data_IF_732248190678
#
_entry.id   IF_732248190678
#
_cell.length_a   1.000
_cell.length_b   1.000
_cell.length_c   1.000
_cell.angle_alpha   90.00
_cell.angle_beta   90.00
_cell.angle_gamma   90.00
#
_symmetry.space_group_name_H-M   'P 1'
#
loop_
_entity.id
_entity.type
_entity.pdbx_description
1 polymer ?
#
# COMPACT_ATOMS: atom_id res chain seq x y z
N UNK A 1 9.26 -2.14 -16.96
CA UNK A 1 10.08 -1.32 -17.93
C UNK A 1 11.15 -2.15 -18.33
N UNK A 2 12.11 -2.85 -18.17
CA UNK A 2 12.85 -3.46 -19.08
C UNK A 2 12.17 -4.86 -19.76
N UNK A 3 11.51 -5.91 -19.53
CA UNK A 3 10.22 -6.65 -19.83
C UNK A 3 9.49 -6.24 -21.37
N UNK A 4 9.00 -5.09 -20.74
CA UNK A 4 8.37 -4.15 -22.40
C UNK A 4 9.15 -3.88 -23.24
N UNK A 5 10.34 -2.88 -22.94
CA UNK A 5 11.64 -2.44 -23.84
C UNK A 5 12.15 -4.29 -24.55
N UNK A 6 11.91 -5.42 -24.00
CA UNK A 6 12.52 -6.46 -24.67
C UNK A 6 11.36 -7.08 -25.79
N UNK A 7 10.44 -7.19 -25.38
CA UNK A 7 8.82 -7.15 -25.90
C UNK A 7 8.66 -6.83 -27.27
N UNK A 8 9.14 -4.92 -27.06
CA UNK A 8 8.64 -4.13 -28.02
C UNK A 8 10.13 -4.17 -29.24
N UNK A 9 10.83 -4.47 -28.87
CA UNK A 9 12.28 -4.29 -30.05
C UNK A 9 12.61 -6.12 -30.57
N UNK A 10 12.37 -7.26 -29.66
CA UNK A 10 12.47 -8.50 -29.91
C UNK A 10 13.63 -8.99 -29.24
N UNK A 11 14.03 -10.40 -28.49
CA UNK A 11 15.07 -10.71 -27.61
C UNK A 11 16.18 -10.82 -27.75
N UNK A 12 16.73 -11.00 -29.70
CA UNK A 12 17.95 -11.17 -29.93
C UNK A 12 18.37 -9.75 -29.96
N UNK A 13 17.27 -8.44 -30.62
CA UNK A 13 18.03 -6.85 -30.38
C UNK A 13 18.52 -5.96 -29.17
N UNK A 14 18.15 -6.92 -28.38
CA UNK A 14 17.37 -6.48 -27.02
C UNK A 14 19.21 -7.06 -26.45
N UNK A 15 19.26 -8.07 -26.54
CA UNK A 15 20.57 -8.59 -26.20
C UNK A 15 21.52 -7.79 -26.35
N UNK A 16 21.56 -8.01 -27.70
CA UNK A 16 22.86 -7.16 -28.58
C UNK A 16 22.83 -5.90 -28.02
N UNK A 17 21.46 -5.15 -27.86
CA UNK A 17 22.05 -3.84 -27.41
C UNK A 17 22.82 -3.94 -25.85
N UNK A 18 22.25 -4.16 -25.06
CA UNK A 18 22.43 -4.71 -23.65
C UNK A 18 23.96 -5.20 -23.77
N UNK A 19 24.60 -6.29 -24.53
CA UNK A 19 26.17 -6.28 -24.36
C UNK A 19 26.93 -5.45 -25.39
N UNK A 20 26.16 -4.21 -25.70
CA UNK A 20 26.88 -3.04 -26.45
C UNK A 20 27.17 -2.00 -25.28
N UNK A 21 25.95 -1.70 -24.27
CA UNK A 21 26.09 -1.09 -23.20
C UNK A 21 26.89 -1.28 -22.25
N UNK A 22 27.14 -2.58 -22.05
CA UNK A 22 28.07 -2.99 -21.13
C UNK A 22 29.59 -3.33 -21.03
N UNK A 23 29.47 -3.27 -22.36
CA UNK A 23 30.96 -3.12 -23.07
C UNK A 23 31.58 -1.85 -22.90
N UNK A 24 30.93 -1.26 -23.29
CA UNK A 24 30.73 0.58 -24.00
C UNK A 24 31.41 1.34 -22.41
N UNK A 25 30.41 1.05 -21.24
CA UNK A 25 30.41 1.27 -20.12
C UNK A 25 31.04 0.66 -19.01
N UNK A 26 31.86 -0.59 -19.43
CA UNK A 26 32.42 -1.15 -18.42
C UNK A 26 33.14 -0.59 -17.43
N UNK A 27 33.55 -0.78 -15.65
CA UNK A 27 34.54 -0.27 -15.38
C UNK A 27 34.02 1.67 -14.92
N UNK A 28 32.59 1.96 -16.12
CA UNK A 28 32.35 3.30 -15.79
C UNK A 28 31.13 3.63 -15.23
N UNK A 29 30.36 5.17 -15.53
CA UNK A 29 29.51 5.42 -14.91
C UNK A 29 28.20 5.50 -16.11
N UNK A 30 27.24 4.80 -16.27
CA UNK A 30 26.25 4.82 -17.51
C UNK A 30 25.19 5.20 -16.88
N UNK A 31 24.42 6.16 -17.88
CA UNK A 31 23.31 6.64 -17.87
C UNK A 31 22.08 5.77 -18.54
N UNK A 32 20.95 6.32 -17.72
CA UNK A 32 19.55 5.81 -18.89
C UNK A 32 19.25 6.35 -20.53
N UNK A 33 19.89 7.56 -20.38
CA UNK A 33 19.75 7.93 -21.57
C UNK A 33 21.07 7.05 -22.58
N UNK A 34 21.99 6.80 -22.18
CA UNK A 34 22.98 6.16 -22.90
C UNK A 34 22.34 4.86 -23.11
N UNK A 35 21.48 3.83 -22.65
CA UNK A 35 21.25 2.72 -22.85
C UNK A 35 19.53 2.95 -23.75
N UNK A 36 19.31 3.72 -23.88
CA UNK A 36 17.92 4.26 -24.80
C UNK A 36 18.44 4.56 -25.72
N UNK A 37 19.51 5.67 -26.22
CA UNK A 37 20.34 5.53 -27.40
C UNK A 37 21.16 4.40 -27.94
N UNK A 38 21.27 3.09 -27.09
CA UNK A 38 21.93 2.16 -27.64
C UNK A 38 20.98 1.02 -28.45
N UNK A 39 19.79 0.73 -27.46
CA UNK A 39 18.58 0.52 -27.95
C UNK A 39 18.26 0.49 -28.64
N UNK A 40 18.23 1.90 -29.37
CA UNK A 40 17.11 2.35 -30.74
C UNK A 40 18.11 2.09 -31.29
N UNK A 41 19.19 2.59 -31.36
CA UNK A 41 20.03 2.22 -32.71
C UNK A 41 20.24 0.68 -32.83
N UNK A 42 20.05 0.24 -31.99
CA UNK A 42 20.03 -1.53 -32.68
C UNK A 42 18.65 -1.75 -32.87
N UNK A 43 17.88 -1.45 -32.83
CA UNK A 43 16.25 -1.56 -33.07
C UNK A 43 15.36 0.32 -33.39
N UNK A 44 16.19 0.67 -34.69
CA UNK A 44 14.98 1.78 -34.71
C UNK A 44 13.98 2.18 -35.20
N UNK A 45 12.97 0.53 -35.38
CA UNK A 45 11.65 0.39 -35.67
C UNK A 45 10.88 0.12 -34.60
N UNK A 46 11.65 -0.29 -33.64
CA UNK A 46 10.69 -0.69 -32.18
C UNK A 46 10.58 0.33 -31.34
N UNK A 47 10.56 1.97 -31.97
CA UNK A 47 9.90 2.76 -31.23
C UNK A 47 10.65 3.65 -29.85
N UNK A 48 11.60 3.08 -29.44
CA UNK A 48 12.53 3.11 -28.31
C UNK A 48 12.23 4.40 -27.81
N UNK A 49 12.60 5.56 -28.19
CA UNK A 49 12.72 7.19 -28.11
C UNK A 49 10.83 7.24 -27.39
N UNK A 50 10.02 6.49 -28.20
CA UNK A 50 8.79 7.25 -27.99
C UNK A 50 7.99 6.44 -26.49
N UNK A 51 8.90 5.23 -26.67
CA UNK A 51 8.73 4.64 -24.99
C UNK A 51 9.53 5.43 -23.84
N UNK A 52 10.84 5.84 -24.22
CA UNK A 52 11.53 6.74 -23.46
C UNK A 52 10.80 7.86 -23.03
N UNK A 53 10.04 8.67 -23.74
CA UNK A 53 9.38 9.40 -23.83
C UNK A 53 8.10 9.67 -22.55
N UNK A 54 7.48 8.11 -23.01
CA UNK A 54 5.91 8.13 -22.31
C UNK A 54 5.96 7.43 -20.70
N UNK A 55 7.44 6.89 -20.60
CA UNK A 55 7.40 5.84 -19.78
C UNK A 55 8.46 6.50 -18.64
N UNK A 56 9.31 7.35 -19.16
CA UNK A 56 10.38 7.60 -17.81
C UNK A 56 10.00 9.01 -17.93
N UNK A 57 10.56 9.91 -19.49
CA UNK A 57 10.46 11.49 -18.81
C UNK A 57 9.03 12.38 -19.04
N UNK A 58 8.29 11.48 -19.18
CA UNK A 58 6.53 12.28 -18.94
C UNK A 58 6.01 12.02 -17.16
N UNK A 59 6.17 13.38 -17.13
CA UNK A 59 5.51 13.22 -15.28
C UNK A 59 3.76 12.63 -15.33
N UNK A 60 3.85 11.36 -14.64
CA UNK A 60 2.51 10.56 -14.17
C UNK A 60 2.44 9.59 -15.06
N UNK A 61 1.02 9.44 -14.94
CA UNK A 61 0.74 7.88 -15.74
C UNK A 61 -0.09 7.89 -16.90
N UNK A 62 0.26 7.52 -18.17
CA UNK A 62 -0.65 7.63 -18.66
C UNK A 62 -1.81 6.98 -18.67
N UNK A 63 -2.96 8.06 -19.37
CA UNK A 63 -4.44 7.46 -19.72
C UNK A 63 -4.88 7.30 -20.28
N UNK A 64 -5.66 5.53 -20.49
CA UNK A 64 -6.77 5.41 -21.69
C UNK A 64 -7.82 5.56 -21.18
N UNK A 65 -9.32 5.31 -22.18
CA UNK A 65 -10.43 5.33 -21.85
C UNK A 65 -10.21 3.52 -22.22
N UNK A 66 -11.07 2.65 -21.18
CA UNK A 66 -11.70 0.86 -21.30
C UNK A 66 -12.60 0.80 -21.69
N UNK A 67 -12.86 0.49 -22.96
CA UNK A 67 -14.38 -0.10 -23.32
C UNK A 67 -14.27 -2.00 -22.94
N UNK A 68 -14.91 -2.16 -21.88
CA UNK A 68 -15.21 -3.43 -21.63
C UNK A 68 -16.13 -4.40 -22.64
N UNK A 69 -16.53 -3.86 -23.77
CA UNK A 69 -17.05 -4.11 -24.64
C UNK A 69 -16.39 -4.87 -25.83
N UNK A 70 -14.95 -3.88 -25.74
CA UNK A 70 -13.98 -4.60 -27.12
C UNK A 70 -13.85 -5.73 -27.20
N UNK A 71 -13.26 -6.34 -28.42
CA UNK A 71 -12.77 -7.53 -28.55
C UNK A 71 -12.46 -8.32 -28.13
N UNK A 72 -10.73 -7.64 -27.88
CA UNK A 72 -9.89 -7.92 -26.88
C UNK A 72 -9.62 -6.92 -25.79
N UNK A 73 -9.56 -7.29 -24.61
CA UNK A 73 -9.03 -6.59 -23.17
C UNK A 73 -7.63 -6.13 -23.19
N UNK A 74 -7.34 -4.64 -23.11
CA UNK A 74 -5.79 -4.37 -22.70
C UNK A 74 -5.23 -4.87 -21.44
N UNK A 75 -3.53 -4.98 -21.90
CA UNK A 75 -2.59 -5.17 -20.87
C UNK A 75 -3.33 -6.45 -20.21
N UNK A 76 -3.68 -7.31 -20.59
CA UNK A 76 -3.90 -8.90 -19.93
C UNK A 76 -2.72 -9.50 -20.17
N UNK A 77 -0.92 -9.08 -20.12
CA UNK A 77 -0.17 -9.37 -19.95
C UNK A 77 0.46 -8.36 -18.95
N UNK A 78 -0.23 -7.83 -18.55
CA UNK A 78 0.19 -6.49 -17.39
C UNK A 78 1.36 -6.14 -17.56
N UNK A 79 2.24 -5.71 -18.32
CA UNK A 79 2.81 -4.96 -19.18
C UNK A 79 3.28 -3.25 -19.28
N UNK A 80 1.32 -3.09 -19.52
CA UNK A 80 1.64 -1.65 -19.91
C UNK A 80 1.82 -1.18 -18.66
N UNK A 81 2.23 0.21 -18.94
CA UNK A 81 2.37 1.16 -17.82
C UNK A 81 1.32 2.27 -18.50
N UNK A 82 0.04 2.38 -17.92
CA UNK A 82 -1.19 2.44 -18.67
C UNK A 82 -2.10 2.81 -17.26
N UNK A 83 -2.86 3.88 -17.07
CA UNK A 83 -3.86 3.54 -16.36
C UNK A 83 -5.31 3.50 -17.41
N UNK A 84 -6.10 2.38 -17.27
CA UNK A 84 -7.77 2.69 -17.77
C UNK A 84 -8.61 2.68 -17.32
N UNK A 85 -9.00 3.80 -17.53
CA UNK A 85 -10.35 4.08 -17.06
C UNK A 85 -11.68 3.65 -17.79
N UNK A 86 -12.34 2.89 -16.72
CA UNK A 86 -13.67 2.53 -16.72
C UNK A 86 -14.81 3.85 -16.55
N UNK A 87 -16.05 3.93 -18.05
CA UNK A 87 -16.64 5.11 -18.20
C UNK A 87 -17.44 5.34 -16.85
N UNK A 88 -17.98 4.27 -15.66
CA UNK A 88 -18.88 4.31 -15.04
C UNK A 88 -18.96 3.10 -13.90
N UNK A 89 -19.75 2.90 -13.25
CA UNK A 89 -20.18 1.25 -12.15
C UNK A 89 -20.72 0.71 -13.39
N UNK A 90 -21.27 0.91 -14.55
CA UNK A 90 -22.14 0.00 -15.28
C UNK A 90 -20.76 -0.80 -16.40
N UNK A 91 -19.77 -0.13 -16.78
CA UNK A 91 -19.10 -0.45 -17.43
C UNK A 91 -18.38 -1.64 -16.18
N UNK A 92 -18.09 -0.69 -15.30
CA UNK A 92 -17.40 -2.14 -14.34
C UNK A 92 -18.04 -3.36 -13.95
N UNK A 93 -19.15 -3.17 -14.15
CA UNK A 93 -20.12 -4.40 -13.90
C UNK A 93 -19.72 -5.07 -15.07
N UNK A 94 -19.93 -5.04 -16.14
CA UNK A 94 -19.06 -5.50 -17.43
C UNK A 94 -18.08 -5.63 -17.47
N UNK A 95 -17.43 -5.37 -16.98
CA UNK A 95 -15.56 -5.34 -17.14
C UNK A 95 -15.40 -6.72 -16.19
N UNK A 96 -16.47 -6.42 -14.73
CA UNK A 96 -16.26 -7.47 -13.81
C UNK A 96 -16.52 -8.77 -14.65
N UNK A 97 -17.50 -9.08 -15.28
CA UNK A 97 -18.20 -10.26 -16.34
C UNK A 97 -17.36 -11.14 -16.43
N UNK A 98 -16.32 -10.30 -17.64
CA UNK A 98 -15.24 -10.57 -18.81
C UNK A 98 -14.16 -11.00 -17.83
N UNK A 99 -13.58 -10.46 -16.44
CA UNK A 99 -12.72 -10.84 -16.04
C UNK A 99 -12.96 -12.08 -15.51
N UNK A 100 -13.65 -12.69 -14.99
CA UNK A 100 -14.22 -13.77 -14.21
C UNK A 100 -14.05 -14.63 -15.41
N UNK A 101 -14.14 -14.67 -16.95
CA UNK A 101 -14.18 -15.70 -18.00
C UNK A 101 -12.79 -15.63 -18.40
N UNK A 102 -11.80 -15.17 -17.87
CA UNK A 102 -10.59 -15.23 -18.63
C UNK A 102 -9.41 -16.23 -18.32
N UNK A 103 -8.90 -16.46 -19.45
CA UNK A 103 -8.27 -18.01 -19.32
C UNK A 103 -6.89 -17.67 -18.33
N UNK A 104 -6.32 -17.00 -17.87
CA UNK A 104 -5.11 -16.84 -17.47
C UNK A 104 -5.19 -16.06 -16.39
N UNK A 105 -4.71 -16.45 -14.76
CA UNK A 105 -4.47 -16.15 -13.51
C UNK A 105 -3.49 -14.76 -13.98
N UNK A 106 -2.78 -14.57 -14.65
CA UNK A 106 -1.98 -13.19 -14.96
C UNK A 106 -2.94 -12.35 -15.65
N UNK A 107 -3.82 -12.70 -16.60
CA UNK A 107 -5.04 -11.81 -16.91
C UNK A 107 -5.84 -11.18 -16.19
N UNK A 108 -6.26 -12.06 -15.33
CA UNK A 108 -7.45 -11.86 -13.99
C UNK A 108 -6.58 -11.45 -13.12
N UNK A 109 -5.32 -11.24 -12.49
CA UNK A 109 -4.74 -9.85 -11.84
C UNK A 109 -4.44 -8.63 -12.01
N UNK A 110 -4.32 -8.98 -13.81
CA UNK A 110 -4.39 -7.87 -14.34
C UNK A 110 -5.18 -7.05 -14.67
N UNK A 111 -6.62 -7.62 -14.34
CA UNK A 111 -7.45 -6.97 -14.72
C UNK A 111 -8.17 -6.64 -13.40
N UNK A 112 -7.86 -7.48 -11.94
CA UNK A 112 -7.86 -6.77 -10.94
C UNK A 112 -7.27 -5.49 -10.58
N UNK A 113 -6.05 -5.62 -11.00
CA UNK A 113 -5.49 -3.93 -10.71
C UNK A 113 -6.14 -2.82 -11.34
N UNK A 114 -6.67 -3.43 -13.00
CA UNK A 114 -7.32 -1.71 -13.28
C UNK A 114 -8.93 -1.45 -12.50
N UNK A 115 -9.37 -2.82 -11.77
CA UNK A 115 -10.01 -2.41 -11.07
C UNK A 115 -9.95 -1.95 -9.59
N UNK A 116 -9.14 -2.20 -9.10
CA UNK A 116 -8.73 -1.12 -7.75
C UNK A 116 -8.43 0.17 -8.31
N UNK A 117 -7.77 0.26 -9.43
CA UNK A 117 -7.28 1.92 -9.97
C UNK A 117 -8.82 2.35 -10.03
N UNK A 118 -9.85 1.81 -10.76
CA UNK A 118 -10.87 2.16 -11.31
C UNK A 118 -11.94 2.65 -9.80
N UNK A 119 -11.64 1.82 -8.81
CA UNK A 119 -12.43 1.81 -7.55
C UNK A 119 -11.33 3.34 -7.27
N UNK A 120 -10.23 3.38 -6.79
CA UNK A 120 -9.70 4.50 -6.52
C UNK A 120 -10.17 5.69 -7.05
N UNK A 121 -10.37 5.80 -8.28
CA UNK A 121 -10.84 7.05 -8.70
C UNK A 121 -12.27 7.06 -8.41
N UNK A 122 -12.72 6.27 -7.92
CA UNK A 122 -14.26 6.43 -7.45
C UNK A 122 -14.84 6.13 -8.69
N UNK A 123 -14.79 5.36 -9.76
CA UNK A 123 -15.14 5.31 -10.75
C UNK A 123 -16.45 3.94 -10.80
N UNK A 124 -16.06 3.54 -9.53
CA UNK A 124 -17.04 2.08 -9.49
C UNK A 124 -17.22 2.13 -7.68
N UNK A 125 -18.04 1.60 -7.01
CA UNK A 125 -18.14 1.35 -6.04
C UNK A 125 -17.44 1.11 -5.05
N UNK A 126 -16.44 0.64 -3.86
CA UNK A 126 -15.55 0.23 -3.55
C UNK A 126 -15.83 -1.35 -2.39
N UNK A 127 -17.51 -1.38 -2.72
CA UNK A 127 -17.83 -3.04 -2.02
C UNK A 127 -18.02 -3.57 -3.08
N UNK A 128 -18.72 -3.23 -4.60
CA UNK A 128 -18.30 -3.72 -5.48
C UNK A 128 -16.84 -4.94 -6.18
N UNK A 129 -15.67 -3.69 -5.40
CA UNK A 129 -14.32 -4.43 -5.98
C UNK A 129 -14.21 -5.67 -4.68
N UNK A 130 -14.64 -5.00 -3.72
CA UNK A 130 -14.12 -6.04 -2.19
C UNK A 130 -15.13 -7.44 -2.81
N UNK A 131 -16.32 -7.29 -3.15
CA UNK A 131 -17.00 -8.67 -2.92
C UNK A 131 -16.75 -9.50 -4.19
N UNK A 132 -16.15 -8.74 -5.89
CA UNK A 132 -15.94 -9.70 -6.46
C UNK A 132 -14.41 -10.26 -6.44
N UNK A 133 -13.75 -9.75 -5.49
CA UNK A 133 -11.85 -9.63 -4.79
C UNK A 133 -12.51 -11.12 -4.22
N UNK A 134 -13.59 -10.90 -3.05
CA UNK A 134 -13.20 -12.19 -2.46
C UNK A 134 -14.00 -13.18 -3.29
N UNK A 135 -14.71 -13.53 -3.77
CA UNK A 135 -15.04 -14.30 -4.72
C UNK A 135 -14.64 -15.34 -5.43
N UNK A 136 -13.42 -14.34 -6.27
CA UNK A 136 -12.20 -14.55 -7.23
C UNK A 136 -11.51 -15.44 -5.98
N UNK A 137 -11.21 -15.59 -4.76
CA UNK A 137 -10.41 -15.95 -3.74
C UNK A 137 -10.98 -17.36 -3.06
N UNK A 138 -12.31 -17.87 -3.44
CA UNK A 138 -12.74 -18.71 -3.53
C UNK A 138 -12.69 -20.21 -4.04
N UNK A 139 -12.16 -19.45 -5.19
CA UNK A 139 -11.80 -21.05 -6.85
C UNK A 139 -10.51 -20.72 -7.01
N UNK A 140 -9.90 -19.87 -6.16
CA UNK A 140 -8.39 -19.81 -6.40
C UNK A 140 -7.58 -20.27 -5.79
N UNK A 141 -6.36 -21.21 -6.13
CA UNK A 141 -5.66 -22.13 -5.56
C UNK A 141 -4.36 -21.61 -5.77
N UNK A 142 -3.54 -20.95 -6.56
CA UNK A 142 -2.44 -20.27 -6.62
C UNK A 142 -1.89 -19.30 -5.26
N UNK A 143 -0.97 -19.27 -4.45
CA UNK A 143 -0.87 -18.92 -3.07
C UNK A 143 -0.22 -17.36 -4.03
N UNK A 144 0.10 -17.15 -5.08
CA UNK A 144 0.86 -15.72 -5.39
C UNK A 144 -0.14 -15.02 -5.46
N UNK A 145 -1.11 -15.47 -6.07
CA UNK A 145 -2.38 -14.75 -6.99
C UNK A 145 -3.34 -14.26 -5.55
N UNK A 146 -3.66 -15.69 -4.69
CA UNK A 146 -4.42 -15.31 -3.37
C UNK A 146 -3.65 -14.30 -2.41
N UNK A 147 -2.25 -14.23 -2.11
CA UNK A 147 -1.59 -13.48 -1.44
C UNK A 147 -1.98 -11.54 -2.33
N UNK A 148 -2.03 -11.73 -3.37
CA UNK A 148 -2.28 -10.85 -4.15
C UNK A 148 -3.66 -9.85 -4.05
N UNK A 149 -4.84 -10.55 -4.42
CA UNK A 149 -6.09 -10.55 -3.81
C UNK A 149 -6.63 -10.14 -2.48
N UNK A 150 -5.95 -11.28 -1.77
CA UNK A 150 -6.26 -10.59 -0.20
C UNK A 150 -5.74 -9.19 -0.04
N UNK A 151 -4.31 -9.17 -0.63
CA UNK A 151 -3.32 -7.55 -0.18
C UNK A 151 -4.74 -6.72 -0.55
N UNK A 152 -5.26 -6.56 -1.63
CA UNK A 152 -6.04 -5.78 -2.42
C UNK A 152 -6.95 -5.53 -1.61
N UNK A 153 -8.14 -6.81 -1.45
CA UNK A 153 -9.17 -6.61 -0.30
C UNK A 153 -8.86 -6.08 1.12
N UNK A 154 -8.04 -6.25 1.73
CA UNK A 154 -7.64 -5.42 3.39
C UNK A 154 -7.51 -4.26 2.72
N UNK A 155 -6.75 -3.45 1.70
CA UNK A 155 -6.20 -2.11 1.58
C UNK A 155 -7.73 -1.01 1.33
N UNK A 156 -8.57 -2.35 0.71
CA UNK A 156 -10.07 -1.71 0.48
C UNK A 156 -10.88 -1.13 1.76
N UNK A 157 -10.75 -1.99 2.49
CA UNK A 157 -11.46 -2.22 3.80
C UNK A 157 -11.90 -0.85 4.42
N UNK A 158 -11.04 0.27 3.78
CA UNK A 158 -10.59 1.59 4.34
C UNK A 158 -11.74 2.67 3.97
N UNK A 159 -12.18 2.07 2.63
CA UNK A 159 -13.05 2.91 1.56
C UNK A 159 -14.77 2.36 1.88
N UNK A 160 -14.62 1.50 2.44
CA UNK A 160 -16.26 0.71 2.78
C UNK A 160 -17.19 1.78 4.18
N UNK A 161 -18.28 1.86 4.32
CA UNK A 161 -18.95 2.13 4.81
C UNK A 161 -19.26 1.36 5.95
N UNK A 162 -19.50 1.38 7.31
CA UNK A 162 -19.66 0.66 8.33
C UNK A 162 -19.97 -0.87 8.44
N UNK A 163 -21.41 -0.71 7.69
CA UNK A 163 -22.21 -1.67 7.03
C UNK A 163 -21.79 -2.79 6.29
N UNK A 164 -20.84 -2.49 5.07
CA UNK A 164 -20.15 -3.28 4.51
C UNK A 164 -18.76 -3.59 4.53
N UNK A 165 -18.24 -2.95 5.48
CA UNK A 165 -17.14 -3.37 5.94
C UNK A 165 -17.47 -4.28 7.30
N UNK A 166 -18.21 -4.41 7.69
CA UNK A 166 -19.12 -5.36 8.56
C UNK A 166 -18.92 -7.03 7.80
N UNK A 167 -19.94 -6.62 7.01
CA UNK A 167 -20.40 -7.79 5.37
C UNK A 167 -19.22 -8.29 5.38
N UNK A 168 -17.68 -7.38 4.32
CA UNK A 168 -16.84 -7.96 3.83
C UNK A 168 -15.77 -8.93 5.12
N UNK A 169 -15.42 -7.85 6.23
CA UNK A 169 -14.41 -8.36 7.14
C UNK A 169 -15.21 -9.51 7.75
N UNK A 170 -16.11 -9.93 8.05
CA UNK A 170 -17.18 -11.57 8.09
C UNK A 170 -16.84 -12.37 7.15
N UNK A 171 -16.65 -12.15 6.00
CA UNK A 171 -16.25 -12.95 4.64
C UNK A 171 -14.91 -12.85 4.87
N UNK A 172 -13.87 -12.20 5.01
CA UNK A 172 -12.22 -12.60 5.40
C UNK A 172 -12.19 -13.68 6.85
N UNK A 173 -13.16 -13.34 7.79
CA UNK A 173 -13.06 -14.15 8.57
C UNK A 173 -13.24 -15.50 8.56
N UNK A 174 -14.34 -15.85 8.10
CA UNK A 174 -14.64 -17.00 7.28
C UNK A 174 -13.59 -18.02 6.70
N UNK A 175 -12.96 -16.69 5.59
CA UNK A 175 -11.67 -17.37 4.90
C UNK A 175 -10.56 -18.04 5.54
N UNK A 176 -10.40 -16.66 6.60
CA UNK A 176 -9.22 -17.14 7.03
C UNK A 176 -9.13 -18.32 8.36
N UNK A 177 -10.48 -19.05 8.60
CA UNK A 177 -10.64 -20.08 9.20
C UNK A 177 -10.70 -21.14 8.19
N UNK A 178 -10.96 -21.39 6.72
CA UNK A 178 -12.46 -22.50 6.69
C UNK A 178 -11.10 -22.78 4.84
N UNK A 179 -10.17 -21.65 4.19
CA UNK A 179 -10.09 -21.48 3.06
C UNK A 179 -8.80 -22.34 2.98
N UNK A 180 -8.93 -23.42 1.85
CA UNK A 180 -7.61 -24.91 1.79
C UNK A 180 -6.48 -24.25 2.00
N UNK A 181 -6.11 -23.27 1.17
CA UNK A 181 -4.80 -22.68 0.99
C UNK A 181 -3.95 -22.39 2.62
N UNK A 182 -3.28 -23.01 3.19
CA UNK A 182 -2.71 -22.40 4.37
C UNK A 182 -2.58 -21.33 4.92
N UNK A 183 -1.62 -20.93 3.71
CA UNK A 183 -0.43 -19.15 3.84
C UNK A 183 -1.40 -18.32 3.45
N UNK A 184 -2.10 -18.37 3.01
CA UNK A 184 -3.73 -17.60 2.35
C UNK A 184 -4.55 -18.00 3.87
N UNK A 185 -5.30 -18.45 4.49
CA UNK A 185 -5.73 -18.20 5.70
C UNK A 185 -4.65 -17.71 6.95
N UNK A 186 -3.38 -17.91 6.90
CA UNK A 186 -2.37 -17.09 7.83
C UNK A 186 -2.06 -15.64 7.30
N UNK A 187 -2.38 -15.14 5.80
CA UNK A 187 -2.04 -13.51 5.14
C UNK A 187 -3.33 -13.00 5.79
N UNK A 188 -4.73 -13.74 5.64
CA UNK A 188 -5.65 -12.90 6.31
C UNK A 188 -6.06 -13.14 7.45
N UNK A 189 -5.40 -13.92 8.12
CA UNK A 189 -5.88 -13.72 9.72
C UNK A 189 -4.82 -12.74 10.10
N UNK A 190 -3.60 -12.46 10.37
CA UNK A 190 -2.54 -11.86 10.28
C UNK A 190 -2.76 -10.20 10.05
N UNK A 191 -3.81 -9.93 8.82
CA UNK A 191 -4.36 -8.55 7.65
C UNK A 191 -5.53 -8.04 8.47
N UNK A 192 -6.31 -8.77 9.08
CA UNK A 192 -7.43 -8.72 10.01
C UNK A 192 -7.03 -8.22 11.24
N UNK A 193 -6.05 -9.17 11.51
CA UNK A 193 -5.14 -8.79 13.33
C UNK A 193 -5.48 -7.33 13.27
N UNK A 194 -4.56 -6.51 12.43
CA UNK A 194 -4.43 -5.20 12.21
C UNK A 194 -4.88 -4.15 11.57
N UNK A 195 -6.48 -4.41 11.36
CA UNK A 195 -7.23 -3.23 10.29
C UNK A 195 -8.81 -3.70 11.12
N UNK A 196 -9.47 -4.90 11.42
CA UNK A 196 -10.18 -5.73 11.73
C UNK A 196 -11.26 -3.90 12.97
N UNK A 197 -12.54 -3.76 12.41
CA UNK A 197 -13.29 -2.67 13.32
C UNK A 197 -14.79 -3.33 13.33
N UNK A 198 -15.00 -4.42 12.67
CA UNK A 198 -16.29 -4.86 13.24
C UNK A 198 -16.03 -5.59 14.54
N UNK A 199 -17.30 -5.72 15.88
CA UNK A 199 -17.10 -5.43 16.90
C UNK A 199 -16.92 -7.37 16.76
N UNK A 200 -17.39 -8.29 15.71
CA UNK A 200 -17.86 -10.12 16.20
C UNK A 200 -15.92 -10.28 15.79
N UNK A 201 -15.71 -9.30 14.66
CA UNK A 201 -14.49 -9.86 14.31
C UNK A 201 -13.14 -9.69 15.09
N UNK A 202 -13.46 -8.48 15.61
CA UNK A 202 -12.40 -7.83 16.67
C UNK A 202 -12.80 -8.83 17.86
N UNK A 203 -13.71 -8.81 18.54
CA UNK A 203 -14.02 -10.02 19.53
C UNK A 203 -13.10 -11.34 19.26
N UNK A 204 -13.06 -12.10 18.27
CA UNK A 204 -12.50 -13.20 17.80
C UNK A 204 -11.52 -12.99 17.88
N UNK A 205 -10.53 -11.80 17.24
CA UNK A 205 -9.40 -11.85 17.35
C UNK A 205 -8.67 -11.47 18.65
N UNK A 206 -9.35 -11.03 19.33
CA UNK A 206 -9.35 -10.48 20.58
C UNK A 206 -8.98 -12.08 21.89
N UNK A 207 -10.00 -12.88 21.53
CA UNK A 207 -9.94 -14.32 22.09
C UNK A 207 -8.83 -14.92 21.70
N UNK A 208 -8.66 -14.98 20.10
CA UNK A 208 -6.96 -15.56 19.71
C UNK A 208 -5.52 -15.18 20.53
N UNK A 209 -5.95 -13.56 20.75
CA UNK A 209 -5.17 -12.91 21.58
C UNK A 209 -4.81 -13.66 22.82
N UNK A 210 -5.77 -13.64 23.48
CA UNK A 210 -5.68 -13.87 24.79
C UNK A 210 -5.09 -15.45 25.01
N UNK A 211 -5.85 -16.82 24.24
CA UNK A 211 -5.03 -17.50 24.26
C UNK A 211 -3.59 -17.69 23.98
N UNK A 212 -3.04 -17.29 22.98
CA UNK A 212 -1.75 -16.76 22.47
C UNK A 212 -1.19 -18.30 22.15
N UNK A 213 -1.96 -18.92 21.40
CA UNK A 213 -1.32 -20.55 21.15
C UNK A 213 -1.49 -20.68 19.44
N UNK A 214 -1.94 -19.91 18.82
CA UNK A 214 -2.86 -20.03 17.40
C UNK A 214 -1.67 -20.36 16.36
N UNK A 215 -1.75 -21.53 15.63
CA UNK A 215 -0.93 -22.28 14.81
C UNK A 215 -0.25 -21.24 13.96
N UNK A 216 -1.12 -20.78 13.58
CA UNK A 216 -0.63 -19.21 12.73
C UNK A 216 -0.32 -18.56 12.93
N UNK A 217 0.23 -18.00 13.75
CA UNK A 217 0.56 -16.72 14.48
C UNK A 217 1.75 -17.21 15.41
N UNK A 218 2.85 -15.99 14.87
CA UNK A 218 4.26 -15.99 15.93
C UNK A 218 4.20 -14.99 17.17
N UNK A 219 5.53 -14.58 18.04
CA UNK A 219 5.61 -13.32 18.37
C UNK A 219 5.42 -12.11 18.18
N UNK A 220 5.77 -12.04 16.94
CA UNK A 220 5.45 -10.55 16.24
C UNK A 220 3.82 -10.27 15.54
N UNK A 221 3.33 -11.47 15.75
CA UNK A 221 1.74 -11.43 14.88
C UNK A 221 1.14 -10.68 16.55
N UNK A 222 1.33 -11.53 17.47
CA UNK A 222 0.42 -11.01 18.87
C UNK A 222 0.91 -9.92 19.08
N UNK A 223 2.25 -9.36 18.87
CA UNK A 223 2.49 -7.88 19.25
C UNK A 223 1.51 -7.00 18.55
N UNK A 224 1.53 -7.01 17.20
CA UNK A 224 0.99 -6.16 16.06
C UNK A 224 -0.26 -6.63 16.25
N UNK A 225 -1.27 -7.27 16.76
CA UNK A 225 -2.59 -7.94 17.27
C UNK A 225 -2.64 -6.77 18.72
N UNK A 226 -1.94 -6.81 19.72
CA UNK A 226 -1.85 -6.20 20.68
C UNK A 226 -2.21 -4.20 20.69
N UNK A 227 -1.28 -3.60 19.97
CA UNK A 227 -1.23 -2.80 19.32
C UNK A 227 -2.56 -2.62 18.63
N UNK A 228 -3.39 -3.04 17.70
CA UNK A 228 -4.20 -2.89 17.26
C UNK A 228 -5.79 -3.11 18.18
N UNK A 229 -5.58 -4.01 18.90
CA UNK A 229 -6.77 -4.47 19.89
C UNK A 229 -6.28 -3.39 21.16
N UNK A 230 -5.78 -2.76 21.50
CA UNK A 230 -5.28 -1.31 22.32
C UNK A 230 -5.88 -0.02 21.59
N UNK A 231 -5.75 -0.12 20.34
CA UNK A 231 -6.95 1.23 19.76
C UNK A 231 -8.12 0.95 19.54
N UNK A 232 -8.58 -0.14 19.24
CA UNK A 232 -9.97 -0.40 18.58
C UNK A 232 -10.59 -1.25 19.98
N UNK A 233 -9.96 -1.20 21.39
CA UNK A 233 -10.67 -1.64 22.11
C UNK A 233 -10.14 -0.48 23.70
N UNK A 234 -10.42 0.57 23.69
CA UNK A 234 -9.54 2.02 24.17
C UNK A 234 -9.68 1.72 25.83
N UNK A 235 -10.93 0.91 26.06
CA UNK A 235 -11.25 0.68 27.65
C UNK A 235 -10.31 -0.55 28.56
N UNK A 236 -10.14 -1.25 27.37
CA UNK A 236 -8.62 -2.33 27.70
C UNK A 236 -7.18 -2.25 27.36
N UNK A 237 -7.30 -1.23 26.78
CA UNK A 237 -5.67 -0.64 26.43
C UNK A 237 -4.53 -1.32 27.18
N UNK A 238 -4.86 -1.03 28.23
CA UNK A 238 -3.46 -0.75 29.10
C UNK A 238 -3.55 -2.50 29.65
N UNK A 239 -4.73 -3.21 30.13
CA UNK A 239 -4.45 -4.36 30.56
C UNK A 239 -3.95 -5.47 28.44
N UNK A 240 -4.17 -4.95 27.93
CA UNK A 240 -3.76 -5.46 26.65
C UNK A 240 -2.08 -4.85 26.70
N UNK A 241 -1.68 -3.99 26.25
CA UNK A 241 -0.34 -3.43 26.05
C UNK A 241 0.52 -4.60 27.58
N UNK A 242 0.60 -4.43 28.73
CA UNK A 242 0.79 -4.69 29.82
C UNK A 242 0.71 -6.34 29.83
N UNK A 243 0.01 -7.42 29.34
CA UNK A 243 -0.16 -8.40 29.33
C UNK A 243 0.61 -8.76 27.99
N UNK A 244 0.45 -7.99 26.92
CA UNK A 244 1.34 -8.31 25.86
C UNK A 244 3.06 -8.36 26.44
N UNK A 245 3.43 -7.17 27.09
CA UNK A 245 4.43 -6.85 27.15
C UNK A 245 5.27 -7.84 28.17
N UNK A 246 4.50 -8.70 29.14
CA UNK A 246 4.96 -10.26 30.06
C UNK A 246 5.35 -11.43 28.96
N UNK A 247 4.44 -11.31 27.95
CA UNK A 247 4.73 -12.32 26.93
C UNK A 247 6.43 -12.36 26.25
N UNK A 248 6.82 -11.09 26.01
CA UNK A 248 7.81 -10.91 25.14
C UNK A 248 8.86 -11.06 26.14
N UNK A 249 9.94 -12.07 24.97
CA UNK A 249 11.09 -12.84 26.28
C UNK A 249 12.45 -11.81 25.59
N UNK A 250 12.55 -11.52 24.52
CA UNK A 250 14.11 -10.88 24.20
C UNK A 250 13.86 -9.45 24.18
N UNK A 251 14.83 -9.24 24.52
CA UNK A 251 15.04 -7.44 25.02
C UNK A 251 14.87 -6.61 23.93
N UNK A 252 15.14 -6.50 22.82
CA UNK A 252 15.13 -5.27 22.12
C UNK A 252 13.77 -5.95 21.37
N UNK A 253 13.00 -6.57 21.24
CA UNK A 253 11.35 -6.90 21.22
C UNK A 253 10.72 -5.90 22.16
N UNK A 254 11.41 -6.50 23.64
CA UNK A 254 10.71 -5.31 24.58
C UNK A 254 11.03 -3.78 24.44
N UNK A 255 12.26 -3.60 23.98
CA UNK A 255 12.61 -2.34 24.03
C UNK A 255 11.59 -1.69 22.53
N UNK A 256 11.55 -2.11 21.67
CA UNK A 256 10.67 -1.49 20.93
C UNK A 256 9.23 -1.68 20.99
N UNK A 257 8.74 -2.53 21.71
CA UNK A 257 7.29 -2.67 22.69
C UNK A 257 6.86 -1.24 23.33
N UNK A 258 8.22 -1.29 24.27
CA UNK A 258 8.09 -0.24 25.27
C UNK A 258 7.93 1.44 24.61
N UNK A 259 8.54 1.63 23.59
CA UNK A 259 8.68 2.63 22.83
C UNK A 259 7.13 3.00 21.61
N UNK A 260 6.99 1.78 20.45
CA UNK A 260 5.66 1.89 19.80
C UNK A 260 4.35 1.72 20.91
N UNK A 261 4.26 1.19 21.49
CA UNK A 261 3.08 0.94 22.24
C UNK A 261 2.69 2.03 23.30
N UNK A 262 3.67 3.27 23.31
CA UNK A 262 3.19 4.21 24.05
C UNK A 262 2.28 5.19 22.68
N UNK A 263 2.26 5.14 21.56
CA UNK A 263 1.26 5.34 20.99
C UNK A 263 -0.56 4.62 20.89
N UNK A 264 -0.74 3.74 21.56
CA UNK A 264 -1.81 3.20 22.24
C UNK A 264 -2.78 3.87 22.48
N UNK A 265 -2.35 4.41 23.12
CA UNK A 265 -2.82 5.83 24.35
C UNK A 265 -4.35 6.10 23.78
N UNK A 266 -5.15 6.22 24.60
CA UNK A 266 -6.44 7.17 23.65
C UNK A 266 -6.87 8.57 24.35
N UNK A 267 -5.63 8.78 24.94
CA UNK A 267 -5.27 9.86 25.19
C UNK A 267 -5.01 10.86 24.25
N UNK A 268 -5.79 12.12 24.00
CA UNK A 268 -5.31 12.70 22.53
C UNK A 268 -4.38 13.90 23.50
N UNK A 269 -4.06 14.25 24.26
CA UNK A 269 -3.31 14.83 25.17
C UNK A 269 -1.98 14.11 25.06
N UNK A 270 -1.77 13.01 25.24
CA UNK A 270 -0.41 11.97 25.31
C UNK A 270 -0.10 11.70 24.17
N UNK A 271 -1.37 11.54 22.66
CA UNK A 271 -0.91 11.49 21.23
C UNK A 271 -0.60 12.44 21.04
N UNK A 272 -0.99 13.55 21.43
CA UNK A 272 -0.28 15.13 20.94
C UNK A 272 1.14 15.18 21.39
N UNK A 273 1.51 14.94 22.69
CA UNK A 273 2.75 14.90 23.03
C UNK A 273 3.90 14.04 22.49
N UNK A 274 3.35 12.93 22.38
CA UNK A 274 3.98 11.46 21.86
C UNK A 274 4.23 12.11 20.16
N UNK A 275 3.22 12.91 19.23
CA UNK A 275 3.37 13.51 17.70
C UNK A 275 4.89 14.28 17.98
N UNK A 276 4.38 15.55 19.29
CA UNK A 276 5.35 16.77 19.02
C UNK A 276 6.83 16.08 19.38
N UNK A 277 6.90 15.04 20.57
CA UNK A 277 8.18 14.18 20.49
C UNK A 277 9.05 13.77 19.73
N UNK A 278 8.21 13.58 18.52
CA UNK A 278 8.93 12.65 17.15
C UNK A 278 9.32 13.68 16.04
N UNK A 279 8.80 14.99 16.33
CA UNK A 279 9.25 16.35 15.78
C UNK A 279 10.94 16.41 16.01
N UNK A 280 11.22 15.65 17.07
CA UNK A 280 12.86 16.42 17.47
C UNK A 280 13.61 14.89 17.01
N UNK A 281 14.85 15.36 16.98
CA UNK A 281 15.24 14.05 15.39
C UNK A 281 16.22 13.17 16.92
N UNK A 282 16.51 13.89 18.10
CA UNK A 282 17.05 12.89 18.92
C UNK A 282 16.04 12.01 19.67
N UNK A 283 14.84 12.17 19.60
CA UNK A 283 13.35 10.83 19.41
C UNK A 283 13.17 9.94 18.71
N UNK A 284 13.92 10.36 17.82
CA UNK A 284 13.93 9.43 16.01
C UNK A 284 15.07 8.32 15.93
N UNK A 285 16.28 8.65 16.65
CA UNK A 285 17.65 7.73 16.77
C UNK A 285 17.22 6.14 16.46
N UNK A 286 16.60 5.68 16.64
CA UNK A 286 15.76 4.20 15.98
C UNK A 286 14.74 4.79 15.01
N UNK A 287 14.71 4.81 13.66
CA UNK A 287 13.91 5.02 12.69
C UNK A 287 12.73 4.48 12.36
N UNK A 288 13.13 2.95 12.87
CA UNK A 288 11.71 1.40 12.94
C UNK A 288 10.59 1.71 13.70
N UNK A 289 11.51 2.36 14.81
CA UNK A 289 10.42 2.87 16.19
C UNK A 289 9.91 3.94 15.81
N UNK A 290 10.08 4.76 15.21
CA UNK A 290 9.51 6.29 14.96
C UNK A 290 8.52 6.61 14.26
N UNK A 291 9.00 5.81 13.12
CA UNK A 291 7.82 5.16 11.87
C UNK A 291 6.25 4.38 12.72
N UNK A 292 6.81 3.54 13.11
CA UNK A 292 5.91 2.19 14.22
C UNK A 292 5.02 3.11 15.23
N UNK A 293 5.97 4.37 15.80
CA UNK A 293 4.89 4.72 16.87
C UNK A 293 4.30 5.91 15.77
N UNK A 294 4.56 6.68 14.67
CA UNK A 294 3.76 7.46 13.82
C UNK A 294 2.24 7.04 13.13
N UNK A 295 2.73 5.75 12.43
CA UNK A 295 1.97 5.01 12.19
C UNK A 295 0.31 4.59 13.23
N UNK A 296 0.70 4.18 14.79
CA UNK A 296 -0.06 4.09 15.53
C UNK A 296 -1.19 5.37 15.73
N UNK A 297 -0.42 6.53 15.85
CA UNK A 297 -0.82 7.69 16.28
C UNK A 297 -1.96 8.46 15.04
N UNK A 298 -1.41 7.89 13.67
CA UNK A 298 -2.37 8.23 12.74
C UNK A 298 -2.99 6.99 11.90
N UNK A 299 -3.39 6.19 13.03
CA UNK A 299 -4.52 5.08 12.56
C UNK A 299 -5.46 5.45 11.72
N UNK A 300 -6.49 4.74 10.85
CA UNK A 300 -7.53 5.23 10.46
C UNK A 300 -8.49 5.29 11.51
N UNK A 301 -8.88 5.19 12.21
CA UNK A 301 -9.96 5.01 13.73
C UNK A 301 -9.52 6.21 14.21
N UNK A 302 -8.53 7.02 13.98
CA UNK A 302 -8.03 8.36 14.65
C UNK A 302 -8.23 9.42 13.85
N UNK A 303 -8.19 9.44 12.44
CA UNK A 303 -8.28 10.39 11.56
C UNK A 303 -9.02 11.35 11.75
N UNK A 304 -9.79 11.49 12.56
CA UNK A 304 -10.76 13.01 12.24
C UNK A 304 -9.46 13.96 13.60
N UNK A 305 -8.83 13.51 14.35
CA UNK A 305 -7.73 13.89 15.07
C UNK A 305 -5.81 13.56 14.56
N UNK A 306 -6.05 12.80 14.13
CA UNK A 306 -4.23 12.97 13.09
C UNK A 306 -4.17 13.53 12.36
N UNK A 307 -5.02 14.41 11.35
CA UNK A 307 -5.05 15.16 10.47
C UNK A 307 -4.48 16.17 10.84
N UNK A 308 -4.33 16.64 12.01
CA UNK A 308 -3.72 18.01 13.00
C UNK A 308 -2.15 17.77 12.68
N UNK A 309 -1.69 16.72 12.46
CA UNK A 309 -0.20 15.84 12.44
C UNK A 309 0.19 16.57 10.77
N UNK A 310 -0.61 16.08 10.16
CA UNK A 310 -0.24 16.16 8.53
C UNK A 310 0.73 17.75 8.49
N UNK A 311 0.64 18.74 8.36
CA UNK A 311 1.35 20.10 8.05
C UNK A 311 2.70 19.82 9.27
N UNK A 312 2.64 19.76 10.07
CA UNK A 312 4.02 20.05 10.75
C UNK A 312 5.02 18.54 10.65
N UNK A 313 3.91 17.59 10.55
CA UNK A 313 4.91 16.76 10.12
C UNK A 313 5.77 16.80 8.81
N UNK A 314 5.17 17.24 7.67
CA UNK A 314 5.71 17.46 6.28
C UNK A 314 7.04 18.54 6.33
N UNK A 315 6.71 19.99 7.01
CA UNK A 315 7.02 20.85 7.68
C UNK A 315 8.68 20.43 8.33
N UNK A 316 9.02 18.89 9.10
CA UNK A 316 9.81 18.35 9.32
C UNK A 316 10.60 17.72 8.48
N UNK A 317 10.33 17.45 7.16
CA UNK A 317 10.41 16.49 6.58
C UNK A 317 12.34 17.10 5.81
N UNK A 318 12.25 18.15 5.58
CA UNK A 318 13.43 18.49 5.30
C UNK A 318 14.62 18.20 6.19
N UNK A 319 14.49 18.25 7.80
CA UNK A 319 15.50 17.66 8.63
C UNK A 319 15.82 16.29 8.96
N UNK A 320 14.15 15.50 8.63
CA UNK A 320 14.50 14.48 8.56
C UNK A 320 15.01 13.81 7.20
N UNK A 321 15.34 14.19 5.95
CA UNK A 321 16.31 14.29 5.13
C UNK A 321 17.51 14.43 5.02
N UNK A 322 18.05 15.24 6.15
CA UNK A 322 19.30 16.05 6.52
C UNK A 322 19.76 14.72 7.89
N UNK A 323 19.00 14.86 8.67
CA UNK A 323 19.67 13.81 9.62
C UNK A 323 19.30 12.34 10.05
N UNK A 324 18.47 11.81 8.87
CA UNK A 324 17.74 10.25 9.04
C UNK A 324 18.51 9.71 7.55
N UNK A 325 18.29 8.38 8.03
CA UNK A 325 18.48 7.50 6.83
C UNK A 325 18.30 7.77 5.20
N UNK A 326 18.64 7.37 4.19
CA UNK A 326 17.88 7.60 3.09
C UNK A 326 16.54 7.09 2.12
N UNK A 327 16.24 6.03 2.58
CA UNK A 327 14.50 5.90 3.16
C UNK A 327 13.74 6.40 3.77
N UNK A 328 14.08 7.06 5.25
CA UNK A 328 12.88 7.27 6.41
C UNK A 328 12.61 8.30 5.98
N UNK A 329 12.59 9.10 5.32
CA UNK A 329 11.79 10.45 4.82
C UNK A 329 10.45 10.03 4.02
N UNK A 330 10.45 8.93 3.23
CA UNK A 330 9.26 8.42 2.54
C UNK A 330 8.49 7.36 3.25
N UNK A 331 9.39 6.72 4.05
CA UNK A 331 8.80 5.53 5.50
C UNK A 331 7.83 6.90 6.60
N UNK A 332 8.49 8.01 6.22
CA UNK A 332 7.71 9.05 7.57
C UNK A 332 6.14 9.36 7.06
N UNK A 333 6.78 9.93 5.47
CA UNK A 333 5.37 9.90 4.66
C UNK A 333 4.36 9.21 4.48
N UNK A 334 4.84 8.00 4.30
CA UNK A 334 4.04 6.80 4.52
C UNK A 334 3.98 6.69 5.94
N UNK A 335 4.42 6.51 6.82
CA UNK A 335 3.82 6.68 8.52
C UNK A 335 2.63 7.22 8.76
N UNK A 336 3.01 8.70 8.55
CA UNK A 336 2.18 9.69 8.50
C UNK A 336 0.66 9.70 7.58
N UNK A 337 0.86 9.25 6.58
CA UNK A 337 -0.30 9.67 5.48
C UNK A 337 -0.96 7.88 5.10
N UNK A 338 -0.97 6.40 5.20
CA UNK A 338 -1.52 5.74 5.27
C UNK A 338 -2.64 5.11 5.59
N UNK A 339 -3.21 6.22 6.74
CA UNK A 339 -3.97 5.92 7.52
C UNK A 339 -5.45 6.90 7.03
N UNK A 340 -5.32 8.11 6.41
CA UNK A 340 -5.67 8.66 5.79
C UNK A 340 -6.53 8.70 4.92
N UNK A 341 -7.26 9.36 4.87
CA UNK A 341 -8.75 8.64 3.69
C UNK A 341 -9.89 9.94 3.12
N UNK A 342 -9.45 11.05 4.28
CA UNK A 342 -10.35 11.92 4.09
C UNK A 342 -10.23 12.86 2.73
N UNK A 343 -11.17 13.99 2.41
CA UNK A 343 -11.35 14.96 1.67
C UNK A 343 -9.46 16.09 2.61
N UNK A 344 -10.03 16.12 3.84
CA UNK A 344 -9.74 17.06 4.74
C UNK A 344 -8.13 16.47 4.78
N UNK A 345 -7.59 15.39 4.98
CA UNK A 345 -6.37 15.13 4.73
C UNK A 345 -5.51 15.37 3.58
N UNK A 346 -6.18 14.58 2.16
CA UNK A 346 -5.92 15.40 1.20
C UNK A 346 -5.82 16.83 1.07
N UNK A 347 -6.52 17.43 1.29
CA UNK A 347 -6.23 19.22 1.23
C UNK A 347 -5.57 19.31 1.76
N UNK A 348 -5.24 19.40 3.40
CA UNK A 348 -4.12 19.58 4.34
C UNK A 348 -2.64 19.32 3.39
N UNK A 349 -2.35 18.37 2.71
CA UNK A 349 -1.01 17.61 1.60
C UNK A 349 -1.14 18.95 0.33
N UNK A 350 -2.18 18.70 -0.21
CA UNK A 350 -2.25 20.46 -1.63
C UNK A 350 -1.57 21.20 -0.65
N UNK A 351 -2.49 22.03 0.54
CA UNK A 351 -2.13 23.20 0.42
C UNK A 351 -1.10 23.61 1.39
N UNK A 352 0.19 22.15 1.94
CA UNK A 352 1.32 21.97 2.07
C UNK A 352 2.51 22.66 0.67
N UNK A 353 1.88 21.63 -0.41
CA UNK A 353 2.21 21.51 -1.63
C UNK A 353 2.07 22.91 -2.16
N UNK A 354 1.38 23.48 -2.11
CA UNK A 354 1.10 24.89 -2.99
C UNK A 354 1.89 26.37 -2.22
N UNK A 355 2.18 26.12 -0.72
CA UNK A 355 2.78 27.01 0.19
C UNK A 355 3.97 26.64 0.06
N UNK A 356 4.67 25.68 -0.34
CA UNK A 356 5.90 25.78 -0.97
C UNK A 356 6.54 25.01 -2.38
N UNK A 357 6.55 25.87 -2.52
CA UNK A 357 6.91 26.11 -4.38
C UNK A 357 8.27 25.88 -4.27
N UNK A 358 8.92 26.27 -3.73
CA UNK A 358 10.55 25.77 -3.46
C UNK A 358 11.13 24.74 -3.30
N UNK A 359 9.80 23.90 -2.91
CA UNK A 359 10.30 22.62 -1.80
C UNK A 359 11.60 21.40 -2.76
N UNK A 360 12.27 21.12 -2.04
CA UNK A 360 13.13 20.43 -2.70
C UNK A 360 12.47 18.86 -3.57
N UNK A 361 12.82 19.24 -5.36
CA UNK A 361 12.63 17.85 -5.83
C UNK A 361 12.10 16.35 -5.28
N UNK A 362 12.97 15.96 -5.34
CA UNK A 362 13.32 14.63 -4.27
C UNK A 362 12.40 14.45 -3.06
N UNK A 363 12.34 15.33 -2.38
CA UNK A 363 11.30 15.57 -1.32
C UNK A 363 9.73 15.35 -1.50
N UNK A 364 9.16 16.38 -2.64
CA UNK A 364 8.16 16.44 -3.16
C UNK A 364 8.09 15.30 -3.48
N UNK A 365 8.79 14.60 -5.04
CA UNK A 365 8.68 13.12 -5.39
C UNK A 365 8.16 12.28 -4.10
N UNK A 366 8.62 12.35 -2.92
CA UNK A 366 8.50 11.26 -2.14
C UNK A 366 7.01 11.73 -1.05
N UNK A 367 6.51 12.68 -1.29
CA UNK A 367 5.33 12.95 -0.42
C UNK A 367 4.65 12.72 -1.82
N UNK A 368 4.71 13.41 -2.44
CA UNK A 368 3.48 12.80 -3.77
C UNK A 368 3.35 11.46 -3.96
N UNK A 369 4.39 10.37 -4.11
CA UNK A 369 4.47 9.15 -4.16
C UNK A 369 3.86 8.09 -2.60
N UNK A 370 3.34 8.72 -1.35
CA UNK A 370 3.19 8.40 -0.20
C UNK A 370 1.41 8.79 -0.04
N UNK A 371 1.33 10.14 -1.04
CA UNK A 371 0.14 10.79 -1.09
C UNK A 371 -0.71 10.72 -1.69
N UNK A 372 0.04 9.50 -3.14
CA UNK A 372 -0.55 9.26 -4.67
C UNK A 372 -2.22 8.79 -3.93
N UNK A 373 -2.81 7.93 -3.12
CA UNK A 373 -3.66 7.29 -3.15
C UNK A 373 -4.73 7.47 -2.77
N UNK A 374 -4.10 8.68 -1.52
CA UNK A 374 -5.02 9.87 -0.76
C UNK A 374 -5.35 11.18 -1.81
N UNK A 375 -4.72 11.70 -2.16
CA UNK A 375 -4.60 12.53 -3.45
C UNK A 375 -6.17 11.68 -4.54
N UNK A 376 -5.68 11.11 -5.17
CA UNK A 376 -6.48 10.18 -6.03
C UNK A 376 -7.70 10.49 -5.74
N UNK A 377 -8.44 10.57 -4.67
CA UNK A 377 -9.82 10.37 -4.31
C UNK A 377 -10.58 12.00 -4.21
N UNK A 378 -9.82 13.10 -4.74
CA UNK A 378 -10.38 14.41 -4.94
C UNK A 378 -11.95 14.63 -5.29
#
# INVERSE_FOLDING_TARGET
>A
MMRKLELQMGSEAFQRGLQRYLSTFAFGNATWDHLIQILHAEAPAAHILDFDQQWVKQKGIPTQTLDPNAAELPNLDGMDYVRYELADSAAAEKYIERLLELPTQQGQLAAVMTLYDNMLMQRMPAVMFALTTVKMTQTEDNEQQLSSLGSYIIKTLSYLTEEKRTYVEKKLWETAQDHPVKSFRQQILRSLSRVAQSAKVVNSIYAIWQEGNHPLLNERDYMNMAYHLAIVRPQDWQQIIETQRRRLTHADVKREFDFVSRGCTPDEGEQQRLFESLLKAENRTIEPYAAALLTLLNDPTREPFSNRYITPALEALEEIQRTGDIFFPLNWCQSLLDGHHSKEAAERVQEFLDSHTDYPEALRNKLLQAAYVLMSRK
#
